data_IF_082721715185
#
_entry.id   IF_082721715185
#
_cell.length_a   1.000
_cell.length_b   1.000
_cell.length_c   1.000
_cell.angle_alpha   90.00
_cell.angle_beta   90.00
_cell.angle_gamma   90.00
#
_symmetry.space_group_name_H-M   'P 1'
#
loop_
_entity.id
_entity.type
_entity.pdbx_description
1 polymer ?
#
# COMPACT_ATOMS: atom_id res chain seq x y z
N UNK A 1 -56.47 40.15 3.40
CA UNK A 1 -56.87 39.64 5.29
C UNK A 1 -57.98 38.61 4.86
N UNK A 2 -58.63 38.22 4.60
CA UNK A 2 -59.96 37.33 5.25
C UNK A 2 -59.69 35.62 4.68
N UNK A 3 -59.79 34.94 5.27
CA UNK A 3 -60.06 33.39 5.77
C UNK A 3 -60.51 32.69 4.36
N UNK A 4 -59.28 31.31 4.82
CA UNK A 4 -58.76 30.44 4.15
C UNK A 4 -60.72 29.54 4.42
N UNK A 5 -60.55 28.18 3.46
CA UNK A 5 -61.26 27.11 3.53
C UNK A 5 -61.93 26.87 3.10
N UNK A 6 -62.13 26.14 1.32
CA UNK A 6 -63.27 24.39 1.44
C UNK A 6 -62.31 23.68 0.41
N UNK A 7 -62.41 22.22 1.15
CA UNK A 7 -61.55 21.49 0.58
C UNK A 7 -62.64 20.85 -0.70
N UNK A 8 -62.07 20.25 -1.54
CA UNK A 8 -62.75 18.84 -2.45
C UNK A 8 -62.21 18.71 -3.89
N UNK A 9 -61.80 17.28 -3.57
CA UNK A 9 -61.64 15.97 -4.54
C UNK A 9 -61.27 16.01 -5.94
N UNK A 10 -60.84 15.90 -6.65
CA UNK A 10 -60.37 15.26 -7.82
C UNK A 10 -59.01 14.38 -8.19
N UNK A 11 -58.52 12.95 -8.24
CA UNK A 11 -58.83 12.19 -9.01
C UNK A 11 -57.86 11.81 -10.37
N UNK A 12 -57.04 10.84 -10.09
CA UNK A 12 -56.43 10.43 -11.20
C UNK A 12 -55.42 11.07 -11.90
N UNK A 13 -54.31 10.30 -12.87
CA UNK A 13 -53.49 8.95 -12.65
C UNK A 13 -52.50 9.36 -13.83
N UNK A 14 -51.39 8.58 -13.43
CA UNK A 14 -50.28 8.31 -14.51
C UNK A 14 -49.15 7.72 -13.84
N UNK A 15 -49.63 6.32 -13.02
CA UNK A 15 -48.98 5.26 -13.91
C UNK A 15 -47.35 5.52 -14.55
N UNK A 16 -46.61 4.86 -14.10
CA UNK A 16 -45.47 3.94 -14.93
C UNK A 16 -44.01 4.14 -14.38
N UNK A 17 -43.45 3.36 -13.48
CA UNK A 17 -42.06 2.81 -13.69
C UNK A 17 -41.86 2.47 -12.17
N UNK A 18 -42.16 0.89 -11.75
CA UNK A 18 -41.91 0.02 -10.74
C UNK A 18 -41.13 -0.88 -11.26
N UNK A 19 -39.31 -0.38 -10.77
CA UNK A 19 -38.76 -1.14 -11.35
C UNK A 19 -38.74 -2.52 -10.27
N UNK A 20 -38.51 -3.90 -10.68
CA UNK A 20 -38.56 -4.79 -10.01
C UNK A 20 -37.20 -5.35 -8.95
N UNK A 21 -36.69 -4.95 -8.63
CA UNK A 21 -35.87 -4.96 -7.59
C UNK A 21 -36.22 -6.58 -7.30
N UNK A 22 -35.80 -8.08 -7.45
CA UNK A 22 -35.83 -9.23 -7.12
C UNK A 22 -35.36 -9.25 -5.85
N UNK A 23 -35.41 -8.36 -5.26
CA UNK A 23 -34.62 -8.48 -3.23
C UNK A 23 -34.85 -10.03 -3.14
N UNK A 24 -33.32 -10.32 -2.66
CA UNK A 24 -32.80 -11.85 -2.04
C UNK A 24 -33.60 -12.02 -0.44
N UNK A 25 -34.97 -12.64 -0.63
CA UNK A 25 -35.77 -12.85 1.05
C UNK A 25 -34.75 -14.72 0.99
N UNK A 26 -33.83 -14.79 2.06
CA UNK A 26 -33.89 -15.82 2.71
C UNK A 26 -34.73 -16.55 3.23
N UNK A 27 -34.78 -17.78 2.75
CA UNK A 27 -36.27 -18.66 2.73
C UNK A 27 -36.83 -18.78 4.44
N UNK A 28 -36.21 -18.07 5.55
CA UNK A 28 -36.47 -18.78 7.09
C UNK A 28 -36.29 -17.30 8.03
N UNK A 29 -36.79 -15.83 7.52
CA UNK A 29 -37.15 -15.23 7.83
C UNK A 29 -37.99 -13.93 7.30
N UNK A 30 -38.94 -13.80 8.23
CA UNK A 30 -39.68 -12.35 8.00
C UNK A 30 -39.42 -11.12 8.43
N UNK A 31 -38.58 -11.16 8.81
CA UNK A 31 -38.04 -9.58 9.32
C UNK A 31 -37.06 -8.84 8.00
N UNK A 32 -37.11 -7.83 7.45
CA UNK A 32 -36.54 -7.35 6.94
C UNK A 32 -35.25 -6.36 7.56
N UNK A 33 -33.75 -6.59 6.73
CA UNK A 33 -33.06 -6.72 7.70
C UNK A 33 -32.44 -5.07 6.94
N UNK A 34 -32.26 -3.67 7.80
CA UNK A 34 -32.18 -2.43 6.84
C UNK A 34 -30.62 -2.85 6.16
N UNK A 35 -30.51 -2.52 5.05
CA UNK A 35 -29.59 -2.46 4.03
C UNK A 35 -28.07 -1.84 4.71
N UNK A 36 -28.15 -0.78 5.53
CA UNK A 36 -27.23 0.22 5.99
C UNK A 36 -26.68 -1.05 7.06
N UNK A 37 -26.88 -1.66 7.75
CA UNK A 37 -25.97 -2.81 8.37
C UNK A 37 -26.01 -4.09 7.57
N UNK A 38 -26.17 -4.49 6.27
CA UNK A 38 -25.84 -5.74 4.97
C UNK A 38 -24.65 -4.93 5.03
N UNK A 39 -23.46 -5.77 5.00
CA UNK A 39 -22.38 -5.94 3.76
C UNK A 39 -23.02 -5.76 1.77
N UNK A 40 -22.82 -4.71 1.51
CA UNK A 40 -23.31 -5.03 0.03
C UNK A 40 -22.46 -6.15 -0.44
N UNK A 41 -23.50 -6.58 -1.51
CA UNK A 41 -22.81 -7.69 -2.74
C UNK A 41 -21.69 -6.75 -3.39
N UNK A 42 -21.55 -5.46 -3.35
CA UNK A 42 -20.40 -4.86 -4.23
C UNK A 42 -20.03 -3.73 -3.85
N UNK A 43 -18.56 -3.49 -3.80
CA UNK A 43 -18.03 -1.78 -3.40
C UNK A 43 -16.89 -1.71 -4.40
N UNK A 44 -17.26 -0.65 -4.47
CA UNK A 44 -16.20 0.06 -5.18
C UNK A 44 -14.98 0.41 -5.01
N UNK A 45 -13.53 0.33 -5.54
CA UNK A 45 -12.52 0.97 -4.91
C UNK A 45 -11.33 0.88 -5.79
N UNK A 46 -10.58 1.91 -5.46
CA UNK A 46 -9.37 2.03 -5.57
C UNK A 46 -8.43 1.04 -6.49
N UNK A 47 -8.56 -0.36 -5.90
CA UNK A 47 -8.36 -1.69 -5.82
C UNK A 47 -9.55 -2.43 -7.42
N UNK A 48 -10.14 -1.79 -7.61
CA UNK A 48 -11.11 -2.02 -8.08
C UNK A 48 -12.34 -2.46 -7.19
N UNK A 49 -13.99 -3.08 -8.09
CA UNK A 49 -14.94 -3.73 -7.66
C UNK A 49 -14.35 -4.81 -6.56
N UNK A 50 -15.44 -4.88 -5.42
CA UNK A 50 -15.06 -5.88 -4.59
C UNK A 50 -16.29 -6.83 -4.84
N UNK A 51 -16.48 -8.05 -4.78
CA UNK A 51 -17.50 -8.72 -4.72
C UNK A 51 -17.78 -9.74 -3.65
N UNK A 52 -19.47 -9.35 -3.05
CA UNK A 52 -19.54 -10.49 -1.96
C UNK A 52 -21.14 -11.49 -2.18
N UNK A 53 -20.46 -12.78 -1.23
CA UNK A 53 -21.98 -13.15 -1.58
C UNK A 53 -22.33 -13.37 -0.05
N UNK A 54 -23.23 -13.21 0.90
CA UNK A 54 -23.65 -13.12 2.32
C UNK A 54 -22.52 -12.33 3.54
N UNK A 55 -21.75 -11.63 2.98
CA UNK A 55 -21.27 -10.96 3.41
C UNK A 55 -19.49 -11.42 3.11
N UNK A 56 -19.24 -12.54 2.96
CA UNK A 56 -18.63 -13.16 2.44
C UNK A 56 -17.59 -13.09 1.23
N UNK A 57 -16.16 -12.68 1.03
CA UNK A 57 -15.86 -11.94 -0.28
C UNK A 57 -15.83 -13.27 -1.27
N UNK A 58 -16.03 -13.13 -2.30
CA UNK A 58 -15.28 -14.13 -3.25
C UNK A 58 -14.19 -14.46 -3.41
N UNK A 59 -13.71 -15.86 -3.80
CA UNK A 59 -12.54 -16.05 -4.65
C UNK A 59 -11.49 -14.89 -5.15
N UNK A 60 -12.10 -14.14 -5.98
CA UNK A 60 -11.92 -13.32 -6.70
C UNK A 60 -11.35 -11.93 -5.73
N UNK A 61 -12.29 -11.73 -4.85
CA UNK A 61 -11.92 -10.20 -4.13
C UNK A 61 -11.09 -10.89 -2.68
N UNK A 62 -11.03 -12.04 -2.30
CA UNK A 62 -9.70 -12.02 -1.62
C UNK A 62 -8.49 -12.10 -2.12
N UNK A 63 -8.27 -12.23 -3.42
CA UNK A 63 -6.78 -12.62 -3.68
C UNK A 63 -6.70 -10.99 -4.69
N UNK A 64 -7.37 -10.05 -4.79
CA UNK A 64 -7.56 -9.36 -4.86
C UNK A 64 -6.99 -7.87 -3.83
N UNK A 65 -7.52 -8.40 -2.69
CA UNK A 65 -7.61 -7.44 -1.32
C UNK A 65 -6.02 -8.30 -0.78
N UNK A 66 -5.29 -9.79 -0.57
CA UNK A 66 -3.39 -10.19 -0.89
C UNK A 66 -2.88 -9.52 -1.91
N UNK A 67 -3.49 -9.12 -3.12
CA UNK A 67 -2.55 -8.66 -4.10
C UNK A 67 -2.03 -7.15 -3.71
N UNK A 68 -3.22 -6.74 -3.38
CA UNK A 68 -3.03 -5.16 -2.97
C UNK A 68 -1.90 -5.38 -1.48
N UNK A 69 -2.33 -6.20 -0.75
CA UNK A 69 -1.69 -6.22 0.73
C UNK A 69 0.00 -6.50 0.51
N UNK A 70 0.16 -7.50 -0.39
CA UNK A 70 1.38 -7.63 -0.81
C UNK A 70 1.89 -6.59 -1.44
N UNK A 71 1.78 -5.74 -2.65
CA UNK A 71 2.15 -4.70 -2.99
C UNK A 71 1.93 -2.73 -2.47
N UNK A 72 1.18 -3.15 -1.51
CA UNK A 72 1.82 -1.91 0.17
C UNK A 72 2.87 -2.54 1.00
N UNK A 73 2.71 -3.84 0.98
CA UNK A 73 3.90 -4.47 2.18
C UNK A 73 5.65 -4.13 1.53
N UNK A 74 5.43 -4.51 -0.03
CA UNK A 74 6.47 -4.08 -1.10
C UNK A 74 7.47 -2.38 -0.90
N UNK A 75 6.20 -1.34 -0.74
CA UNK A 75 6.18 0.06 -0.82
C UNK A 75 7.17 0.26 0.70
N UNK A 76 6.24 -0.08 1.15
CA UNK A 76 6.68 -0.12 3.09
C UNK A 76 8.61 -0.79 3.23
N UNK A 77 8.27 -2.31 2.30
CA UNK A 77 9.66 -2.44 2.76
C UNK A 77 10.59 -1.78 1.95
N UNK A 78 10.16 -1.26 0.64
CA UNK A 78 11.19 -0.65 -0.10
C UNK A 78 11.69 1.20 0.17
N UNK A 79 11.13 1.89 1.04
CA UNK A 79 11.24 2.76 1.81
C UNK A 79 11.48 2.48 3.03
N UNK A 80 11.35 1.98 3.85
CA UNK A 80 12.00 1.38 5.42
C UNK A 80 13.48 1.21 5.09
N UNK A 81 14.12 -0.05 4.07
CA UNK A 81 15.23 -0.50 3.52
C UNK A 81 16.27 0.36 2.54
N UNK A 82 15.80 1.42 1.80
CA UNK A 82 16.63 2.61 1.21
C UNK A 82 17.81 2.84 2.26
N UNK A 83 18.07 3.06 3.35
CA UNK A 83 19.83 3.06 4.39
C UNK A 83 20.01 2.25 4.00
N UNK A 84 19.58 0.92 4.36
CA UNK A 84 20.08 -0.45 4.42
C UNK A 84 21.06 -0.68 2.95
N UNK A 85 19.91 -1.11 2.21
CA UNK A 85 20.43 -0.40 -0.16
C UNK A 85 21.53 0.05 0.25
N UNK A 86 21.32 1.31 0.92
CA UNK A 86 22.59 2.00 0.37
C UNK A 86 24.39 1.59 0.88
N UNK A 87 24.12 1.33 2.26
CA UNK A 87 25.99 0.82 3.23
C UNK A 87 25.69 -0.22 2.43
N UNK A 88 24.66 -1.10 1.71
CA UNK A 88 25.27 -2.47 1.18
C UNK A 88 25.95 -2.15 -0.02
N UNK A 89 24.84 -1.64 -0.75
CA UNK A 89 25.83 -0.37 -2.06
C UNK A 89 27.16 -0.53 -1.78
N UNK A 90 27.48 0.44 -1.02
CA UNK A 90 28.84 1.03 -0.23
C UNK A 90 29.65 -0.36 -0.07
N UNK A 91 29.04 -1.35 0.35
CA UNK A 91 29.88 -2.37 0.98
C UNK A 91 30.30 -3.49 -0.09
N UNK A 92 29.36 -3.58 -1.36
CA UNK A 92 29.58 -4.37 -2.36
C UNK A 92 30.46 -3.72 -3.26
N UNK A 93 30.09 -2.26 -3.51
CA UNK A 93 31.15 -1.76 -4.24
C UNK A 93 32.79 -1.65 -3.92
N UNK A 94 33.01 -1.70 -2.20
CA UNK A 94 34.45 -1.24 -1.99
C UNK A 94 35.01 -2.67 -2.18
N UNK A 95 33.90 -3.76 -1.68
CA UNK A 95 34.44 -5.31 -2.49
C UNK A 95 34.88 -5.75 -3.84
N UNK A 96 34.33 -4.54 -4.60
CA UNK A 96 34.30 -5.20 -6.16
C UNK A 96 35.62 -4.11 -6.50
N UNK A 97 36.04 -3.55 -5.71
CA UNK A 97 37.29 -2.75 -5.51
C UNK A 97 38.34 -3.82 -4.89
N UNK A 98 38.38 -5.27 -5.16
CA UNK A 98 39.18 -5.50 -3.98
C UNK A 98 39.46 -5.73 -2.53
N UNK A 99 39.21 -4.63 -1.78
CA UNK A 99 38.74 -4.49 -0.58
C UNK A 99 37.43 -5.35 0.24
N UNK A 100 37.83 -6.71 0.93
CA UNK A 100 36.81 -7.61 0.89
C UNK A 100 37.03 -8.46 2.78
N UNK A 101 38.52 -8.20 3.11
CA UNK A 101 39.03 -8.22 4.45
C UNK A 101 38.76 -7.58 5.48
N UNK A 102 38.77 -8.00 6.56
CA UNK A 102 38.77 -7.21 7.89
C UNK A 102 40.03 -6.41 8.02
N UNK A 103 41.05 -6.74 7.54
CA UNK A 103 42.56 -5.95 7.55
C UNK A 103 42.66 -5.45 6.40
N UNK A 104 41.80 -4.96 5.25
CA UNK A 104 41.91 -3.97 4.38
C UNK A 104 40.73 -2.61 4.93
N UNK A 105 41.65 -1.76 4.27
CA UNK A 105 40.95 -0.22 3.93
C UNK A 105 41.00 0.26 2.55
N UNK A 106 39.68 0.82 2.50
CA UNK A 106 39.51 1.41 1.56
C UNK A 106 39.94 2.70 1.36
N UNK A 107 41.44 3.71 0.78
CA UNK A 107 41.61 5.11 0.62
C UNK A 107 40.69 5.42 -0.38
N UNK A 108 40.43 6.56 -0.42
CA UNK A 108 40.29 7.44 -1.36
C UNK A 108 41.14 8.76 -1.21
N UNK A 109 42.24 8.78 -1.95
CA UNK A 109 43.13 9.54 -1.90
C UNK A 109 43.37 10.98 -2.40
N UNK A 110 42.06 10.89 -3.36
CA UNK A 110 41.72 12.04 -4.09
C UNK A 110 40.60 12.93 -3.53
N UNK A 111 40.36 14.72 -3.27
CA UNK A 111 39.25 14.98 -2.85
C UNK A 111 38.09 14.29 -3.81
N UNK A 112 36.75 14.64 -3.39
CA UNK A 112 35.64 14.59 -3.92
C UNK A 112 35.46 15.55 -4.82
N UNK A 113 34.72 15.10 -5.95
CA UNK A 113 34.06 16.58 -7.19
C UNK A 113 32.35 15.77 -7.51
N UNK A 114 32.03 16.48 -8.19
CA UNK A 114 30.75 15.98 -8.76
C UNK A 114 30.41 14.70 -9.57
N UNK A 115 31.56 14.14 -10.02
CA UNK A 115 31.81 12.57 -10.59
C UNK A 115 32.04 11.57 -9.64
N UNK A 116 32.36 12.07 -8.48
CA UNK A 116 32.45 10.80 -7.62
C UNK A 116 30.64 10.05 -7.66
N UNK A 117 31.19 8.41 -7.35
CA UNK A 117 30.20 7.93 -7.17
C UNK A 117 29.54 8.08 -5.32
N UNK A 118 30.36 8.17 -4.34
CA UNK A 118 30.41 8.41 -3.61
C UNK A 118 29.47 9.54 -2.74
N UNK A 119 28.01 8.88 -2.02
CA UNK A 119 26.72 9.46 -2.44
C UNK A 119 27.38 11.02 -0.77
N UNK A 120 26.94 12.18 -1.64
CA UNK A 120 27.90 13.39 -0.49
C UNK A 120 28.75 13.58 -0.35
N UNK A 121 29.99 13.01 -0.82
CA UNK A 121 31.29 13.01 -0.26
C UNK A 121 31.74 14.54 -0.31
N UNK A 122 32.57 15.15 1.27
CA UNK A 122 33.24 15.86 1.18
C UNK A 122 34.39 16.20 0.35
N UNK A 123 34.34 17.40 -0.40
CA UNK A 123 35.56 18.15 -1.34
C UNK A 123 36.01 18.20 -0.85
N UNK A 124 36.76 18.63 0.57
CA UNK A 124 38.01 19.34 1.18
C UNK A 124 38.44 18.17 1.96
N UNK A 125 37.91 17.18 1.76
CA UNK A 125 38.75 15.75 2.93
C UNK A 125 38.81 14.37 2.52
N UNK A 126 39.73 13.87 2.62
CA UNK A 126 39.99 12.16 1.93
C UNK A 126 39.45 11.24 2.97
N UNK A 127 38.80 10.42 2.30
CA UNK A 127 38.05 9.94 3.22
C UNK A 127 38.80 8.27 3.40
N UNK A 128 38.83 7.46 4.07
CA UNK A 128 39.32 6.48 4.58
C UNK A 128 38.20 5.64 5.02
N UNK A 129 37.72 3.97 4.16
CA UNK A 129 36.45 3.67 4.74
C UNK A 129 36.86 2.37 4.73
N UNK A 130 36.04 0.99 5.65
CA UNK A 130 36.08 -0.15 5.39
C UNK A 130 34.71 -0.86 6.23
N UNK A 131 34.62 -2.36 5.81
CA UNK A 131 33.48 -3.24 6.38
C UNK A 131 34.13 -4.13 6.87
N UNK A 132 33.16 -4.20 8.12
CA UNK A 132 33.85 -5.78 8.72
C UNK A 132 32.29 -6.18 9.35
N UNK A 133 32.50 -7.78 9.12
CA UNK A 133 31.80 -9.05 9.45
C UNK A 133 32.02 -9.56 10.32
N UNK A 134 31.82 -9.04 11.77
CA UNK A 134 31.50 -9.49 13.18
C UNK A 134 31.88 -10.83 13.44
N UNK A 135 30.77 -10.90 12.34
CA UNK A 135 30.26 -12.79 12.49
C UNK A 135 31.03 -13.43 12.70
N UNK A 136 32.02 -12.98 11.66
CA UNK A 136 33.75 -14.09 11.28
C UNK A 136 34.21 -13.45 12.12
N UNK A 137 34.67 -11.93 12.34
CA UNK A 137 36.39 -11.56 12.74
C UNK A 137 35.85 -11.64 14.44
N UNK A 138 34.72 -11.27 15.26
CA UNK A 138 34.76 -11.19 16.45
C UNK A 138 34.81 -10.12 16.68
N UNK A 139 35.18 -9.55 18.17
CA UNK A 139 35.73 -7.88 18.23
C UNK A 139 36.72 -8.04 17.56
N UNK A 140 37.01 -6.34 16.47
CA UNK A 140 38.44 -6.03 15.50
C UNK A 140 38.85 -5.39 16.52
N UNK A 141 40.17 -4.82 16.28
CA UNK A 141 41.19 -3.36 16.90
C UNK A 141 41.61 -3.05 15.64
#
# INVERSE_FOLDING_TARGET
MTKLLLSSALALSLIGCVDNVKESVLPEYNTKIPEQIMTPDKVETRIGELNFYDGVPTQATVQKVYDNLDYLRGIDVFLNFIPACNIEGMRTGTASLGVSKYNEVLLMDKLMDSKSLFLTGNTDTVYASSFFDLSKTGPLV
#
